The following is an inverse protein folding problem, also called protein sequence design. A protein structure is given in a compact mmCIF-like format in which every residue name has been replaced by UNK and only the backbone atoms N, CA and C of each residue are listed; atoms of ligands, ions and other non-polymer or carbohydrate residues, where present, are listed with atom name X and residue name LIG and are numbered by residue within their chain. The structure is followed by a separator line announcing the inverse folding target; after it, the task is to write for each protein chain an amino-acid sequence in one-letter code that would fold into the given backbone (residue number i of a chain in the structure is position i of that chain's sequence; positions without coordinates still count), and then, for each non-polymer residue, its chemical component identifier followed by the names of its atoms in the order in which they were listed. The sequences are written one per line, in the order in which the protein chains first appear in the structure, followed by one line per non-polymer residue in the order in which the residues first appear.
data_IF_487914630560
#
_entry.id   IF_487914630560
#
_cell.length_a   1.000
_cell.length_b   1.000
_cell.length_c   1.000
_cell.angle_alpha   90.00
_cell.angle_beta   90.00
_cell.angle_gamma   90.00
#
_symmetry.space_group_name_H-M   'P 1'
#
loop_
_entity.id
_entity.type
_entity.pdbx_description
1 polymer ?
#
# COMPACT_ATOMS: atom_id res chain seq x y z
N UNK A 1 -4.13 -14.12 23.50
CA UNK A 1 -3.66 -12.73 23.33
C UNK A 1 -3.28 -12.51 21.91
N UNK A 2 -2.95 -13.29 21.15
CA UNK A 2 -2.26 -12.87 19.33
C UNK A 2 -3.49 -13.09 18.72
N UNK A 3 -4.25 -14.09 18.64
CA UNK A 3 -5.25 -13.98 18.19
C UNK A 3 -6.45 -13.20 17.70
N UNK A 4 -6.98 -12.63 18.49
CA UNK A 4 -7.99 -11.65 18.59
C UNK A 4 -7.61 -10.51 17.63
N UNK A 5 -6.53 -10.07 17.94
CA UNK A 5 -5.81 -9.05 17.05
C UNK A 5 -5.47 -9.62 15.35
N UNK A 6 -5.10 -10.60 15.34
CA UNK A 6 -5.36 -11.04 13.67
C UNK A 6 -6.43 -11.37 13.17
N UNK A 7 -7.51 -11.81 14.03
CA UNK A 7 -8.80 -11.55 13.87
C UNK A 7 -9.38 -10.58 13.19
N UNK A 8 -9.05 -9.64 13.99
CA UNK A 8 -9.47 -8.30 13.61
C UNK A 8 -9.65 -7.25 12.65
N UNK A 9 -7.65 -7.68 12.45
CA UNK A 9 -7.15 -7.01 11.26
C UNK A 9 -7.15 -7.76 10.21
N UNK A 10 -7.69 -8.81 9.51
CA UNK A 10 -7.59 -9.71 8.77
C UNK A 10 -8.60 -8.98 7.69
N UNK A 11 -9.45 -8.19 8.31
CA UNK A 11 -10.55 -7.65 7.41
C UNK A 11 -10.23 -6.50 6.88
N UNK A 12 -8.97 -5.70 7.23
CA UNK A 12 -8.45 -4.92 6.87
C UNK A 12 -7.51 -4.69 5.76
N UNK A 13 -6.72 -6.27 5.53
CA UNK A 13 -5.98 -6.55 4.84
C UNK A 13 -5.99 -6.70 3.02
N UNK A 14 -5.45 -6.34 2.43
CA UNK A 14 -5.68 -5.71 1.13
C UNK A 14 -5.19 -7.35 0.27
N UNK A 15 -5.87 -8.10 -0.53
CA UNK A 15 -5.63 -9.11 -1.35
C UNK A 15 -4.97 -8.29 -2.89
N UNK A 16 -4.99 -7.56 -2.68
CA UNK A 16 -5.21 -6.97 -4.93
C UNK A 16 -3.85 -6.14 -4.87
N UNK A 17 -2.80 -6.12 -4.23
CA UNK A 17 -1.86 -5.84 -4.07
C UNK A 17 -0.76 -6.61 -4.85
N UNK A 18 0.02 -6.41 -6.10
CA UNK A 18 1.11 -7.43 -6.31
C UNK A 18 2.29 -7.87 -5.37
N UNK A 19 3.04 -9.03 -6.27
CA UNK A 19 3.98 -9.25 -5.03
C UNK A 19 5.48 -8.40 -5.78
N UNK A 20 6.01 -7.85 -5.02
CA UNK A 20 7.00 -7.02 -4.79
C UNK A 20 8.59 -7.13 -4.15
N UNK A 21 9.49 -6.77 -4.48
CA UNK A 21 10.66 -7.36 -3.69
C UNK A 21 11.65 -5.87 -3.68
N UNK A 22 12.70 -5.84 -2.66
CA UNK A 22 13.67 -4.73 -2.81
C UNK A 22 14.34 -5.29 -4.37
N UNK A 23 14.56 -4.10 -4.73
CA UNK A 23 14.99 -3.91 -6.22
C UNK A 23 13.98 -3.46 -7.21
N UNK A 24 13.11 -4.22 -7.01
CA UNK A 24 12.31 -4.17 -7.84
C UNK A 24 11.37 -2.39 -8.15
N UNK A 25 11.09 -2.10 -9.43
CA UNK A 25 11.20 0.07 -9.71
C UNK A 25 9.61 -0.33 -10.32
N UNK A 26 8.91 0.14 -8.97
CA UNK A 26 7.42 -0.19 -9.24
C UNK A 26 7.02 1.63 -8.97
N UNK A 27 5.34 2.00 -9.78
CA UNK A 27 4.39 3.00 -10.12
C UNK A 27 3.27 2.53 -9.05
N UNK A 28 3.53 3.46 -7.88
CA UNK A 28 2.67 3.72 -6.86
C UNK A 28 1.49 4.79 -7.32
N UNK A 29 0.30 4.65 -7.72
CA UNK A 29 -0.79 5.82 -7.28
C UNK A 29 -1.12 5.70 -6.32
N UNK A 30 -0.65 7.28 -6.11
CA UNK A 30 -1.76 8.05 -4.56
C UNK A 30 -2.55 8.73 -5.22
N UNK A 31 -3.53 8.18 -4.24
CA UNK A 31 -5.00 9.33 -4.37
C UNK A 31 -4.63 10.58 -3.13
N UNK A 32 -4.93 11.57 -3.72
CA UNK A 32 -4.25 12.79 -2.89
C UNK A 32 -5.70 13.44 -3.33
N UNK A 33 -6.18 13.43 -1.88
CA UNK A 33 -7.43 14.73 -1.25
C UNK A 33 -7.06 15.82 -0.68
N UNK A 34 -7.81 17.09 -1.74
CA UNK A 34 -7.33 18.48 -1.06
C UNK A 34 -8.23 18.98 -0.54
N UNK A 35 -9.21 18.87 0.15
CA UNK A 35 -10.65 19.68 0.64
C UNK A 35 -11.82 19.01 -0.13
N UNK A 36 -12.07 19.50 -1.38
CA UNK A 36 -13.31 19.47 -2.05
C UNK A 36 -12.82 18.33 -3.80
N UNK A 37 -11.27 18.51 -4.03
CA UNK A 37 -10.51 17.95 -5.06
C UNK A 37 -9.72 17.07 -4.24
N UNK A 38 -9.64 15.58 -5.36
CA UNK A 38 -9.17 14.94 -5.52
C UNK A 38 -8.68 14.35 -6.86
N UNK A 39 -7.39 14.27 -6.45
CA UNK A 39 -6.62 13.88 -7.73
C UNK A 39 -5.72 12.62 -8.08
N UNK A 40 -5.38 11.37 -8.67
CA UNK A 40 -3.98 10.91 -8.60
C UNK A 40 -3.23 10.98 -8.87
N UNK A 41 -2.08 11.02 -7.73
CA UNK A 41 -0.79 11.16 -8.25
C UNK A 41 0.50 10.01 -8.30
N UNK A 42 1.01 9.94 -9.21
CA UNK A 42 1.69 8.37 -9.56
C UNK A 42 3.35 8.98 -8.90
N UNK A 43 3.74 8.12 -8.53
CA UNK A 43 5.44 7.72 -7.65
C UNK A 43 6.32 6.36 -8.61
N UNK A 44 7.02 6.79 -9.53
CA UNK A 44 7.86 5.86 -9.82
C UNK A 44 9.22 5.64 -9.29
N UNK A 45 9.70 4.51 -8.75
CA UNK A 45 11.42 4.46 -8.27
C UNK A 45 11.47 3.16 -7.72
N UNK A 46 12.66 3.18 -7.46
CA UNK A 46 13.35 1.38 -6.54
C UNK A 46 12.91 1.58 -5.58
N UNK A 47 12.52 -0.08 -5.30
CA UNK A 47 12.06 -0.48 -3.78
C UNK A 47 13.03 -0.44 -3.00
N UNK A 48 13.74 0.27 -2.26
CA UNK A 48 14.87 -0.17 -1.69
C UNK A 48 14.49 -0.84 -0.28
N UNK A 49 13.76 -1.36 0.32
CA UNK A 49 13.35 -2.01 1.91
C UNK A 49 11.90 -2.33 1.73
N UNK A 50 11.51 -3.51 2.68
CA UNK A 50 10.17 -4.46 2.85
C UNK A 50 10.66 -4.92 4.03
N UNK A 51 9.80 -4.68 4.93
CA UNK A 51 9.85 -5.01 6.39
C UNK A 51 8.19 -5.57 7.22
#
# INVERSE_FOLDING_TARGET
MSNIIAEITKEQLRSDLPTFRPGDTVRVHVKVVEGTRERIQVFEGVVIKRR
#
